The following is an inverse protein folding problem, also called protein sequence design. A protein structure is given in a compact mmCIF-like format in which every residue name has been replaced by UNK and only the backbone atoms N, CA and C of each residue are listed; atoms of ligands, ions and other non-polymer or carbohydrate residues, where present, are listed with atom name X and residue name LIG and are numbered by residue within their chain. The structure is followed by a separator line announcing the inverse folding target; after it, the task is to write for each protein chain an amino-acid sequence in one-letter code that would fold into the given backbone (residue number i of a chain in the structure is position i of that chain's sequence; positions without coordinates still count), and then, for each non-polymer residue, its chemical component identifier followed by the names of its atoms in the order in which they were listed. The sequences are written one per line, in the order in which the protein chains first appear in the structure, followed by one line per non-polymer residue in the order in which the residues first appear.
data_IF_698725087062
#
_entry.id   IF_698725087062
#
_cell.length_a   1.000
_cell.length_b   1.000
_cell.length_c   1.000
_cell.angle_alpha   90.00
_cell.angle_beta   90.00
_cell.angle_gamma   90.00
#
_symmetry.space_group_name_H-M   'P 1'
#
loop_
_entity.id
_entity.type
_entity.pdbx_description
1 polymer ?
#
# COMPACT_ATOMS: atom_id res chain seq x y z
N UNK A 1 9.55 12.86 -14.32
CA UNK A 1 7.75 13.04 -14.44
C UNK A 1 7.38 13.79 -13.89
N UNK A 2 6.29 14.57 -13.87
CA UNK A 2 5.37 15.78 -13.76
C UNK A 2 4.79 14.57 -12.44
N UNK A 3 3.88 13.93 -12.75
CA UNK A 3 3.69 12.84 -12.12
C UNK A 3 3.65 11.59 -11.81
N UNK A 4 3.88 10.89 -10.68
CA UNK A 4 3.52 9.27 -10.51
C UNK A 4 2.30 9.15 -9.83
N UNK A 5 1.36 7.61 -10.09
CA UNK A 5 0.48 7.31 -9.12
C UNK A 5 0.94 5.72 -8.84
N UNK A 6 0.59 5.38 -7.21
CA UNK A 6 1.18 4.61 -7.16
C UNK A 6 -0.21 3.81 -6.33
N UNK A 7 -1.40 3.15 -6.52
CA UNK A 7 -2.32 2.91 -6.44
C UNK A 7 -2.24 1.43 -6.06
N UNK A 8 -2.56 0.86 -4.46
CA UNK A 8 -2.28 -0.48 -3.85
C UNK A 8 -1.60 -0.75 -4.06
N UNK A 9 -0.38 -0.93 -4.35
CA UNK A 9 0.94 -1.58 -4.38
C UNK A 9 1.59 -1.62 -2.91
N UNK A 10 2.05 -0.84 -2.18
CA UNK A 10 2.59 -0.66 -1.73
C UNK A 10 2.72 -1.80 -0.27
N UNK A 11 1.48 -2.42 0.13
CA UNK A 11 1.55 -3.69 0.70
C UNK A 11 2.73 -4.66 0.12
N UNK A 12 2.89 -5.41 -0.65
CA UNK A 12 3.47 -6.04 -1.17
C UNK A 12 4.60 -5.96 -2.01
N UNK A 13 5.64 -5.18 -1.53
CA UNK A 13 6.51 -3.99 -1.34
C UNK A 13 7.78 -4.22 -0.65
N UNK A 14 8.46 -5.66 -0.44
CA UNK A 14 9.46 -5.79 0.68
C UNK A 14 10.50 -4.76 1.15
N UNK A 15 10.59 -3.38 0.46
CA UNK A 15 11.55 -2.71 0.88
C UNK A 15 10.41 -1.54 0.35
N UNK A 16 9.66 -0.89 1.27
CA UNK A 16 8.81 0.11 1.23
C UNK A 16 9.50 1.81 1.07
N UNK A 17 11.13 1.53 1.74
CA UNK A 17 11.45 2.90 1.88
C UNK A 17 12.50 3.19 0.35
N UNK A 18 13.06 1.92 0.54
CA UNK A 18 14.00 2.17 -1.27
C UNK A 18 12.69 2.25 -2.27
N UNK A 19 11.52 1.74 -2.14
CA UNK A 19 10.98 2.15 -3.54
C UNK A 19 10.36 3.30 -3.20
N UNK A 20 9.82 4.12 -2.59
CA UNK A 20 9.22 5.62 -2.38
C UNK A 20 10.28 6.34 -2.40
N UNK A 21 11.77 5.82 -1.97
CA UNK A 21 12.77 6.91 -2.32
C UNK A 21 12.83 6.76 -3.77
N UNK A 22 12.97 5.62 -4.90
CA UNK A 22 12.65 5.44 -6.14
C UNK A 22 11.69 6.74 -6.87
N UNK A 23 10.53 6.28 -6.08
CA UNK A 23 9.60 6.64 -6.76
C UNK A 23 9.24 8.79 -6.68
N UNK A 24 9.72 8.57 -5.69
CA UNK A 24 10.09 10.50 -5.68
C UNK A 24 11.24 10.77 -6.31
N UNK A 25 12.70 10.36 -6.34
CA UNK A 25 13.62 10.33 -7.21
C UNK A 25 13.39 10.87 -8.81
N UNK A 26 12.23 9.78 -9.34
CA UNK A 26 11.91 9.62 -10.48
C UNK A 26 11.42 10.88 -10.83
N UNK A 27 10.58 11.48 -10.28
CA UNK A 27 9.84 12.81 -10.23
C UNK A 27 11.11 14.17 -10.79
N UNK A 28 10.95 15.27 -11.65
CA UNK A 28 11.21 16.04 -11.84
C UNK A 28 10.80 17.12 -10.52
N UNK A 29 11.76 18.15 -9.98
CA UNK A 29 11.50 19.22 -9.09
C UNK A 29 10.12 19.82 -9.05
N UNK A 30 9.15 19.92 -8.23
CA UNK A 30 7.88 19.95 -8.08
C UNK A 30 6.97 19.10 -8.70
N UNK A 31 7.72 17.92 -9.21
CA UNK A 31 6.50 16.57 -9.54
C UNK A 31 6.06 16.35 -8.21
N UNK A 32 4.74 15.56 -8.59
CA UNK A 32 3.76 15.08 -7.36
C UNK A 32 3.64 13.27 -7.45
N UNK A 33 3.82 13.03 -6.57
CA UNK A 33 3.70 11.66 -5.94
C UNK A 33 2.10 11.41 -5.28
N UNK A 34 1.28 10.54 -6.04
CA UNK A 34 0.70 9.93 -5.23
C UNK A 34 0.22 8.62 -4.85
N UNK A 35 0.41 8.45 -3.73
CA UNK A 35 0.30 7.43 -3.29
C UNK A 35 -0.26 6.68 -2.29
N UNK A 36 -0.93 5.62 -2.29
CA UNK A 36 -1.73 4.89 -0.94
C UNK A 36 -1.04 3.39 -0.11
N UNK A 37 -1.43 3.45 1.21
CA UNK A 37 -0.29 2.44 1.97
C UNK A 37 -1.72 1.73 2.80
N UNK A 38 -1.83 0.49 2.91
CA UNK A 38 -2.99 0.25 3.36
C UNK A 38 -2.75 -0.40 4.65
N UNK A 39 -3.97 -0.63 5.54
CA UNK A 39 -4.36 -0.49 6.77
C UNK A 39 -4.81 -1.54 7.63
N UNK A 40 -5.42 -2.57 6.68
CA UNK A 40 -5.97 -3.43 6.65
C UNK A 40 -5.15 -5.23 6.84
N UNK A 41 -5.08 -5.65 7.88
CA UNK A 41 -4.69 -6.76 8.18
C UNK A 41 -5.16 -8.16 8.18
N UNK A 42 -5.35 -8.05 6.60
CA UNK A 42 -5.39 -9.70 5.90
C UNK A 42 -3.76 -9.96 5.11
N UNK A 43 -3.65 -10.49 5.08
CA UNK A 43 -2.38 -11.15 4.17
C UNK A 43 -2.47 -12.56 3.10
N UNK A 44 -1.67 -12.99 2.22
CA UNK A 44 -1.93 -13.76 1.88
C UNK A 44 -0.81 -14.93 2.04
N UNK A 45 -1.28 -16.09 3.13
CA UNK A 45 -0.51 -16.66 4.38
C UNK A 45 0.46 -17.54 3.63
N UNK A 46 0.19 -17.91 2.19
CA UNK A 46 1.18 -18.69 1.24
C UNK A 46 1.88 -17.87 0.00
N UNK A 47 1.57 -16.96 -0.20
CA UNK A 47 1.67 -16.11 -1.45
C UNK A 47 0.99 -16.44 -2.82
N UNK A 48 1.27 -15.40 -3.35
CA UNK A 48 0.34 -15.37 -4.76
C UNK A 48 1.23 -15.86 -5.82
N UNK A 49 1.58 -16.87 -6.76
CA UNK A 49 1.91 -17.40 -8.29
C UNK A 49 1.23 -16.38 -9.40
N UNK A 50 1.97 -14.74 -9.67
CA UNK A 50 1.20 -14.22 -10.20
C UNK A 50 1.71 -14.38 -11.78
N UNK A 51 2.29 -15.51 -11.89
CA UNK A 51 3.16 -15.98 -13.41
C UNK A 51 4.41 -14.46 -13.58
N UNK A 52 4.66 -14.54 -12.78
CA UNK A 52 5.92 -13.15 -12.48
C UNK A 52 7.25 -13.10 -12.21
N UNK A 53 7.62 -14.50 -11.84
CA UNK A 53 8.93 -15.07 -11.47
C UNK A 53 9.01 -15.48 -9.98
N UNK A 54 8.57 -14.32 -9.16
CA UNK A 54 8.61 -14.62 -7.54
C UNK A 54 7.34 -14.60 -6.85
N UNK A 55 6.95 -15.18 -5.99
CA UNK A 55 5.65 -14.88 -5.40
C UNK A 55 5.29 -13.85 -4.59
N UNK A 56 4.17 -13.40 -4.77
CA UNK A 56 3.51 -12.25 -4.03
C UNK A 56 3.21 -12.27 -2.79
N UNK A 57 3.82 -11.81 -1.82
CA UNK A 57 3.34 -11.35 -0.53
C UNK A 57 2.98 -10.09 -0.01
N UNK A 58 1.98 -9.99 1.36
CA UNK A 58 2.05 -9.11 1.92
C UNK A 58 2.54 -8.70 2.85
N UNK A 59 3.52 -7.50 2.94
CA UNK A 59 4.83 -7.67 3.99
C UNK A 59 4.24 -6.39 4.80
N UNK A 60 3.29 -5.54 4.49
CA UNK A 60 3.11 -4.20 5.54
C UNK A 60 1.90 -3.80 5.99
N UNK A 61 0.82 -3.56 6.44
CA UNK A 61 0.24 -2.74 7.03
C UNK A 61 0.48 -1.31 8.03
N UNK A 62 -0.58 -0.56 7.38
CA UNK A 62 0.47 1.23 7.61
C UNK A 62 -0.28 1.64 8.64
N UNK A 63 0.00 2.33 9.45
CA UNK A 63 -0.32 3.58 10.54
C UNK A 63 -0.13 5.10 9.99
N UNK A 64 -0.99 5.94 10.49
CA UNK A 64 0.01 7.02 10.09
C UNK A 64 1.02 8.05 10.36
N UNK A 65 1.24 7.66 11.66
CA UNK A 65 2.51 7.67 12.30
C UNK A 65 3.76 6.41 11.34
N UNK A 66 3.55 5.64 11.57
CA UNK A 66 4.70 4.65 10.46
C UNK A 66 4.67 5.25 8.82
N UNK A 67 3.52 6.29 8.41
CA UNK A 67 3.84 6.72 7.18
C UNK A 67 4.75 8.06 7.18
N UNK A 68 4.33 9.03 8.55
CA UNK A 68 5.10 10.14 8.83
C UNK A 68 6.61 9.91 8.66
N UNK A 69 6.59 9.03 9.85
CA UNK A 69 8.45 8.04 10.19
C UNK A 69 8.89 8.16 8.41
N UNK A 70 8.43 7.25 8.08
CA UNK A 70 8.61 7.20 6.26
C UNK A 70 9.24 8.13 5.67
N UNK A 71 7.91 8.94 5.48
CA UNK A 71 8.28 10.18 4.47
C UNK A 71 9.36 11.44 5.52
N UNK A 72 9.39 11.28 6.53
CA UNK A 72 10.81 12.17 7.56
C UNK A 72 11.97 11.52 7.34
N UNK A 73 11.94 9.85 6.99
CA UNK A 73 13.47 9.15 6.99
C UNK A 73 13.78 9.50 5.32
N UNK A 74 12.85 9.38 4.46
CA UNK A 74 13.59 10.30 3.17
C UNK A 74 13.43 11.46 3.09
N UNK A 75 13.74 12.57 4.16
CA UNK A 75 14.26 13.89 3.94
C UNK A 75 13.02 14.77 3.33
N UNK A 76 11.88 14.20 3.81
CA UNK A 76 10.86 14.98 3.27
C UNK A 76 10.32 16.01 4.90
N UNK A 77 9.66 16.81 4.64
CA UNK A 77 9.14 17.97 5.86
C UNK A 77 7.72 18.01 5.65
N UNK A 78 6.77 18.15 6.22
CA UNK A 78 5.39 18.60 6.57
C UNK A 78 4.85 19.78 5.30
N UNK A 79 5.80 20.28 4.73
CA UNK A 79 5.11 21.39 3.94
C UNK A 79 5.97 20.81 2.31
N UNK A 80 5.92 19.94 2.57
CA UNK A 80 6.52 18.65 0.96
C UNK A 80 5.44 17.45 1.12
N UNK A 81 4.28 17.29 1.88
CA UNK A 81 3.61 16.48 1.88
C UNK A 81 1.92 16.25 2.63
N UNK A 82 1.36 15.94 2.28
CA UNK A 82 0.14 16.05 2.96
C UNK A 82 -0.79 14.38 3.07
N UNK A 83 -1.20 13.98 4.36
CA UNK A 83 -1.73 13.06 4.50
C UNK A 83 -3.28 12.59 4.36
N UNK A 84 -4.00 11.66 4.02
CA UNK A 84 -5.28 11.75 4.08
C UNK A 84 -5.76 10.61 4.49
N UNK A 85 -6.58 10.04 5.59
CA UNK A 85 -7.05 9.24 6.02
C UNK A 85 -8.15 8.43 5.33
N UNK A 86 -8.87 7.66 5.21
CA UNK A 86 -10.00 6.97 4.83
C UNK A 86 -10.27 5.60 5.21
N UNK A 87 -11.63 5.63 5.44
CA UNK A 87 -12.27 4.59 5.74
C UNK A 87 -12.87 4.30 7.35
N UNK A 88 -13.69 3.72 7.75
CA UNK A 88 -14.11 3.28 9.35
C UNK A 88 -14.38 1.88 9.32
N UNK A 89 -15.09 1.41 10.43
CA UNK A 89 -14.97 0.11 10.95
C UNK A 89 -15.91 -0.76 9.77
N UNK A 90 -17.22 -0.17 9.50
CA UNK A 90 -18.06 -0.76 8.89
C UNK A 90 -17.43 -0.81 7.25
N UNK A 91 -16.60 0.60 7.05
CA UNK A 91 -15.98 0.35 5.23
C UNK A 91 -14.93 -0.70 5.63
N UNK A 92 -14.35 -0.98 6.44
CA UNK A 92 -13.48 -1.71 6.93
C UNK A 92 -13.45 -3.75 6.81
N UNK A 93 -14.44 -3.67 7.54
CA UNK A 93 -15.49 -5.11 7.70
C UNK A 93 -16.16 -5.08 6.46
N UNK A 94 -16.67 -4.73 5.80
CA UNK A 94 -16.89 -4.42 4.23
C UNK A 94 -16.01 -4.86 3.10
N UNK A 95 -15.10 -4.11 2.95
CA UNK A 95 -13.87 -4.77 2.26
C UNK A 95 -13.30 -5.61 2.77
N UNK A 96 -13.04 -6.33 3.93
CA UNK A 96 -12.78 -7.69 4.43
C UNK A 96 -13.67 -8.71 3.64
N UNK A 97 -14.90 -8.36 3.57
CA UNK A 97 -15.83 -9.40 3.59
C UNK A 97 -16.39 -9.36 1.60
N UNK A 98 -15.65 -8.80 0.80
CA UNK A 98 -15.61 -8.34 -0.38
C UNK A 98 -17.09 -7.84 -0.74
N UNK A 99 -17.99 -7.50 0.45
CA UNK A 99 -19.01 -6.41 0.56
C UNK A 99 -18.81 -5.24 -0.66
N UNK A 100 -19.67 -5.04 -2.15
CA UNK A 100 -19.32 -4.57 -2.90
C UNK A 100 -19.70 -2.63 -2.42
N UNK A 101 -18.83 -1.87 -2.80
CA UNK A 101 -19.23 -0.67 -2.29
C UNK A 101 -20.43 0.25 -2.58
N UNK A 102 -21.47 -0.31 -3.37
CA UNK A 102 -23.16 0.21 -3.71
C UNK A 102 -23.91 -0.82 -2.84
N UNK A 103 -23.27 -1.10 -2.18
CA UNK A 103 -24.41 -2.02 -0.84
C UNK A 103 -24.11 -1.20 0.42
N UNK A 104 -23.23 -0.23 0.24
CA UNK A 104 -22.80 0.84 1.31
C UNK A 104 -23.42 1.94 0.76
N UNK A 105 -24.47 2.92 1.96
CA UNK A 105 -24.56 4.54 1.42
C UNK A 105 -23.32 5.27 1.70
N UNK A 106 -23.41 6.50 1.26
CA UNK A 106 -22.59 7.46 0.76
C UNK A 106 -22.02 8.06 2.52
N UNK A 107 -22.95 8.15 2.96
CA UNK A 107 -22.84 8.07 4.67
C UNK A 107 -22.22 7.25 5.43
N UNK A 108 -22.20 5.68 5.12
CA UNK A 108 -21.41 4.54 5.97
C UNK A 108 -20.05 4.44 5.24
N UNK A 109 -20.26 4.58 3.69
CA UNK A 109 -19.20 4.51 3.15
C UNK A 109 -17.76 5.62 3.39
N UNK A 110 -18.32 6.90 3.70
CA UNK A 110 -17.58 8.02 3.38
C UNK A 110 -17.24 8.72 4.68
N UNK A 111 -18.15 8.35 5.76
CA UNK A 111 -17.61 8.61 7.05
C UNK A 111 -16.08 8.12 7.32
N UNK A 112 -15.38 9.42 8.06
CA UNK A 112 -13.62 8.80 8.54
C UNK A 112 -13.70 8.69 9.84
N UNK A 113 -13.49 7.86 10.13
CA UNK A 113 -12.91 7.05 11.63
C UNK A 113 -11.31 7.10 11.31
N UNK A 114 -10.76 8.14 12.30
CA UNK A 114 -9.36 8.26 11.99
C UNK A 114 -8.70 6.86 13.63
N UNK A 115 -9.84 6.08 14.13
CA UNK A 115 -9.59 5.17 14.70
C UNK A 115 -9.55 4.00 14.07
N UNK A 116 -10.32 4.09 13.09
CA UNK A 116 -10.74 2.60 12.01
C UNK A 116 -9.89 2.84 10.84
N UNK A 117 -9.28 3.10 10.37
CA UNK A 117 -8.23 3.90 8.99
C UNK A 117 -8.04 2.48 8.20
N UNK A 118 -8.98 2.50 6.74
CA UNK A 118 -8.58 1.72 5.92
C UNK A 118 -7.64 1.74 4.87
N UNK A 119 -7.47 3.14 4.65
CA UNK A 119 -6.72 3.61 3.96
C UNK A 119 -6.08 4.98 3.92
N UNK A 120 -4.04 4.95 4.14
CA UNK A 120 -3.85 6.34 3.60
C UNK A 120 -3.20 6.90 2.90
N UNK A 121 -4.32 8.16 1.82
CA UNK A 121 -3.28 8.42 0.86
C UNK A 121 -2.31 9.55 0.99
N UNK A 122 -0.94 9.50 0.48
CA UNK A 122 0.22 10.52 0.38
C UNK A 122 0.02 11.60 -0.84
N UNK A 123 0.24 12.33 -0.84
CA UNK A 123 0.01 13.59 -2.05
C UNK A 123 1.66 14.01 -1.38
N UNK A 124 2.74 13.62 -2.09
CA UNK A 124 3.92 14.16 -2.15
C UNK A 124 4.66 14.67 -3.32
N UNK A 125 5.11 16.07 -3.06
CA UNK A 125 6.01 17.24 -3.68
C UNK A 125 7.38 16.74 -3.47
N UNK A 126 7.83 16.93 -4.85
CA UNK A 126 9.48 16.80 -4.68
C UNK A 126 10.07 18.20 -4.39
N UNK A 127 10.56 18.28 -3.51
CA UNK A 127 11.38 19.54 -3.01
C UNK A 127 12.23 19.40 -4.24
N UNK A 128 13.01 21.19 -4.54
CA UNK A 128 13.92 21.28 -5.84
C UNK A 128 15.24 21.22 -5.49
N UNK A 129 16.05 20.95 -4.12
CA UNK A 129 17.10 20.30 -3.37
C UNK A 129 16.97 18.97 -3.25
N UNK A 130 15.83 18.19 -3.22
CA UNK A 130 15.71 16.63 -2.80
C UNK A 130 16.71 15.95 -3.11
N UNK A 131 17.76 15.45 -2.15
CA UNK A 131 18.89 15.00 -2.59
C UNK A 131 19.16 13.98 -1.15
N UNK A 132 17.99 12.76 -0.23
CA UNK A 132 18.72 12.50 0.80
C UNK A 132 19.54 11.24 0.69
N UNK A 133 20.04 10.75 1.18
CA UNK A 133 21.35 9.39 0.70
C UNK A 133 19.91 8.69 0.23
N UNK A 134 20.57 7.48 -0.86
CA UNK A 134 19.98 6.39 -0.99
C UNK A 134 20.09 5.42 -0.02
N UNK A 135 18.53 4.84 0.21
CA UNK A 135 18.65 3.76 1.37
C UNK A 135 19.17 2.34 0.79
N UNK A 136 19.59 1.85 1.58
CA UNK A 136 20.31 0.21 1.51
C UNK A 136 19.05 -0.23 1.04
N UNK A 137 19.43 -1.29 0.43
CA UNK A 137 18.74 -1.92 -0.21
C UNK A 137 18.25 -3.50 0.86
N UNK A 138 16.93 -3.71 0.89
CA UNK A 138 17.11 -4.86 1.76
C UNK A 138 16.01 -6.37 0.98
N UNK A 139 16.11 -6.78 1.07
CA UNK A 139 15.47 -8.63 0.48
C UNK A 139 14.57 -9.03 2.06
N UNK A 140 13.90 -9.93 1.37
CA UNK A 140 13.18 -10.23 2.85
C UNK A 140 14.19 -11.62 2.96
N UNK A 141 14.39 -11.78 4.41
CA UNK A 141 14.98 -12.51 5.32
C UNK A 141 14.50 -13.99 5.09
N UNK A 142 13.24 -13.97 5.16
CA UNK A 142 12.41 -14.98 5.03
C UNK A 142 11.06 -14.65 4.24
N UNK A 143 11.00 -16.41 3.91
CA UNK A 143 9.74 -16.49 3.05
C UNK A 143 8.68 -17.85 3.40
N UNK A 144 7.63 -18.08 2.87
CA UNK A 144 7.19 -19.17 3.63
C UNK A 144 7.46 -20.50 2.25
N UNK A 145 7.70 -22.12 2.93
CA UNK A 145 8.39 -22.82 2.26
C UNK A 145 7.00 -23.22 1.60
N UNK A 146 6.40 -23.14 1.65
CA UNK A 146 4.69 -23.93 0.76
C UNK A 146 4.95 -23.05 -0.45
N UNK A 147 3.95 -23.80 -1.26
CA UNK A 147 3.60 -23.50 -2.56
C UNK A 147 2.44 -22.37 -2.53
N UNK A 148 2.82 -21.49 -2.97
CA UNK A 148 1.85 -20.26 -3.61
C UNK A 148 0.40 -20.54 -4.12
N UNK A 149 -0.34 -19.86 -3.86
CA UNK A 149 -1.60 -20.02 -4.48
C UNK A 149 -1.88 -19.63 -5.78
N UNK A 150 -2.30 -20.44 -6.86
CA UNK A 150 -2.30 -20.30 -8.08
C UNK A 150 -3.93 -19.33 -8.57
N UNK A 151 -4.04 -19.21 -9.40
CA UNK A 151 -5.01 -18.19 -10.26
C UNK A 151 -6.15 -19.82 -10.27
N UNK A 152 -7.29 -20.16 -10.06
CA UNK A 152 -8.57 -21.23 -10.25
C UNK A 152 -8.35 -20.84 -11.68
N UNK A 153 -8.44 -21.84 -12.62
CA UNK A 153 -8.67 -21.73 -13.78
C UNK A 153 -10.34 -21.73 -13.96
N UNK A 154 -11.41 -21.83 -13.15
CA UNK A 154 -12.43 -21.77 -13.04
C UNK A 154 -13.58 -21.01 -12.47
N UNK A 155 -12.94 -19.95 -11.87
CA UNK A 155 -13.27 -19.40 -10.93
C UNK A 155 -12.83 -17.63 -10.77
N UNK A 156 -11.49 -17.79 -11.81
CA UNK A 156 -10.38 -16.62 -11.86
C UNK A 156 -9.75 -16.02 -10.29
N UNK A 157 -10.39 -16.61 -9.10
CA UNK A 157 -10.18 -16.67 -8.02
C UNK A 157 -8.51 -17.42 -7.28
N UNK A 158 -8.09 -16.73 -6.72
CA UNK A 158 -6.45 -17.36 -5.84
C UNK A 158 -7.28 -18.02 -4.67
N UNK A 159 -8.63 -17.79 -4.10
CA UNK A 159 -8.85 -17.83 -2.83
C UNK A 159 -10.06 -19.14 -2.42
N UNK A 160 -10.33 -19.80 -4.17
CA UNK A 160 -11.47 -20.85 -3.78
C UNK A 160 -10.74 -22.05 -2.94
N UNK A 161 -9.51 -22.04 -2.37
CA UNK A 161 -9.57 -23.22 -1.54
C UNK A 161 -10.31 -22.76 0.08
N UNK A 162 -10.69 -21.94 0.43
CA UNK A 162 -11.37 -21.15 1.30
C UNK A 162 -12.90 -21.50 1.20
N UNK A 163 -13.31 -22.02 -0.20
CA UNK A 163 -14.94 -22.25 -0.18
C UNK A 163 -14.73 -23.78 0.20
N UNK A 164 -14.04 -24.42 1.28
CA UNK A 164 -14.48 -25.72 1.56
C UNK A 164 -14.74 -25.64 2.78
#
# INVERSE_FOLDING_TARGET
YDCFIVPFTTAVIYDLEAFVYHAIRLLKPGGVLLINFWCVDFYLHRGLDMGTGAPLYMYHWSTPIGIHNLLHSLGLHENDYGLQVYGNLLARMAFLLNIPAHELTAAERDHVDPGQPLLICARVVKPDHWSPPKPAYRDPLWQPSMKPAHISANTGHYGDEYQR
#
